data_IF_414012587814
#
_entry.id   IF_414012587814
#
_cell.length_a   1.000
_cell.length_b   1.000
_cell.length_c   1.000
_cell.angle_alpha   90.00
_cell.angle_beta   90.00
_cell.angle_gamma   90.00
#
_symmetry.space_group_name_H-M   'P 1'
#
loop_
_entity.id
_entity.type
_entity.pdbx_description
1 polymer ?
#
# COMPACT_ATOMS: atom_id res chain seq x y z
N UNK A 1 12.51 25.33 -0.49
CA UNK A 1 11.17 25.15 -1.22
C UNK A 1 10.54 23.70 -0.61
N UNK A 2 10.67 23.01 -0.01
CA UNK A 2 10.33 21.69 0.72
C UNK A 2 9.86 21.91 1.76
N UNK A 3 10.37 23.34 2.58
CA UNK A 3 9.69 23.08 4.19
C UNK A 3 7.98 23.61 4.10
N UNK A 4 7.65 24.44 3.43
CA UNK A 4 6.78 24.80 3.02
C UNK A 4 5.05 24.14 2.89
N UNK A 5 5.71 23.06 2.17
CA UNK A 5 4.94 22.11 1.69
C UNK A 5 4.76 20.83 2.38
N UNK A 6 6.08 20.52 3.42
CA UNK A 6 5.79 19.81 4.44
C UNK A 6 4.79 19.84 5.60
N UNK A 7 4.23 20.95 5.79
CA UNK A 7 3.73 21.58 6.62
C UNK A 7 1.94 20.97 6.33
N UNK A 8 1.67 21.31 5.05
CA UNK A 8 0.80 21.39 4.70
C UNK A 8 0.31 19.60 4.15
N UNK A 9 1.42 19.40 3.66
CA UNK A 9 1.56 17.30 3.05
C UNK A 9 1.48 16.49 4.57
N UNK A 10 1.98 16.71 5.54
CA UNK A 10 2.23 15.82 6.68
C UNK A 10 1.02 15.07 7.20
N UNK A 11 -0.19 16.85 7.50
CA UNK A 11 -1.22 16.20 7.99
C UNK A 11 -2.10 15.86 7.10
N UNK A 12 -2.24 15.48 6.06
CA UNK A 12 -2.96 15.46 4.54
C UNK A 12 -2.62 14.03 4.61
N UNK A 13 -1.24 13.67 4.47
CA UNK A 13 -0.46 11.95 4.39
C UNK A 13 -0.82 11.39 5.97
N UNK A 14 -1.12 11.65 7.22
CA UNK A 14 -1.24 11.35 8.23
C UNK A 14 -2.72 10.99 8.23
N UNK A 15 -3.65 11.94 7.97
CA UNK A 15 -5.48 11.57 7.93
C UNK A 15 -5.03 10.43 6.80
N UNK A 16 -4.92 10.51 5.79
CA UNK A 16 -4.94 9.60 4.89
C UNK A 16 -4.25 8.09 5.10
N UNK A 17 -3.43 7.94 6.20
CA UNK A 17 -2.96 6.89 6.92
C UNK A 17 -3.21 6.27 7.44
N UNK A 18 -4.39 7.40 8.43
CA UNK A 18 -5.13 6.91 9.77
C UNK A 18 -6.54 6.36 9.24
N UNK A 19 -7.08 7.14 8.29
CA UNK A 19 -8.30 6.47 7.64
C UNK A 19 -7.59 4.73 7.10
N UNK A 20 -6.69 5.05 6.23
CA UNK A 20 -6.63 3.60 6.06
C UNK A 20 -6.15 2.71 7.34
N UNK A 21 -5.49 2.68 8.11
CA UNK A 21 -5.25 2.01 9.26
C UNK A 21 -6.63 1.55 9.70
N UNK A 22 -7.50 2.79 9.84
CA UNK A 22 -8.79 2.71 11.01
C UNK A 22 -10.01 1.32 9.35
N UNK A 23 -9.73 1.74 8.47
CA UNK A 23 -10.34 1.14 7.28
C UNK A 23 -9.95 -0.67 7.77
N UNK A 24 -8.47 -0.73 7.63
CA UNK A 24 -7.96 -1.91 7.67
C UNK A 24 -8.57 -2.69 8.99
N UNK A 25 -8.38 -2.11 10.47
CA UNK A 25 -9.33 -2.74 11.17
C UNK A 25 -10.70 -3.02 11.87
N UNK A 26 -11.55 -1.96 10.92
CA UNK A 26 -12.97 -2.19 10.83
C UNK A 26 -13.26 -3.81 9.93
N UNK A 27 -12.46 -3.77 8.81
CA UNK A 27 -11.93 -4.79 8.13
C UNK A 27 -12.02 -6.17 8.43
N UNK A 28 -11.21 -6.32 9.31
CA UNK A 28 -10.91 -7.04 10.30
C UNK A 28 -11.61 -7.50 11.78
N UNK A 29 -12.84 -6.79 11.79
CA UNK A 29 -13.91 -7.54 12.42
C UNK A 29 -15.49 -7.55 11.58
N UNK A 30 -15.21 -7.03 10.50
CA UNK A 30 -16.34 -7.23 9.69
C UNK A 30 -16.63 -8.31 8.78
N UNK A 31 -17.79 -9.01 8.94
CA UNK A 31 -17.38 -10.43 7.72
C UNK A 31 -17.14 -10.13 6.22
N UNK A 32 -16.89 -11.17 5.74
CA UNK A 32 -16.14 -10.92 4.12
C UNK A 32 -17.49 -10.64 3.50
N UNK A 33 -17.90 -9.38 3.52
CA UNK A 33 -19.23 -9.45 2.23
C UNK A 33 -19.10 -10.00 0.73
N UNK A 34 -19.92 -10.10 0.30
CA UNK A 34 -20.27 -10.67 -1.43
C UNK A 34 -19.50 -9.88 -2.07
N UNK A 35 -18.36 -10.16 -2.90
CA UNK A 35 -18.01 -9.35 -4.01
C UNK A 35 -19.59 -8.75 -4.89
N UNK A 36 -19.30 -7.06 -4.67
CA UNK A 36 -20.54 -6.58 -5.27
C UNK A 36 -19.93 -5.99 -6.02
N UNK A 37 -20.76 -6.15 -7.86
CA UNK A 37 -20.44 -5.99 -9.42
C UNK A 37 -20.32 -4.49 -9.32
N UNK A 38 -18.58 -4.03 -9.00
CA UNK A 38 -17.94 -3.07 -9.89
C UNK A 38 -18.21 -2.60 -11.05
N UNK A 39 -18.79 -1.58 -11.08
CA UNK A 39 -18.91 -1.02 -12.71
C UNK A 39 -17.71 -0.26 -13.19
N UNK A 40 -16.61 -0.16 -12.77
CA UNK A 40 -15.98 1.21 -13.28
C UNK A 40 -14.44 0.95 -12.73
N UNK A 41 -13.88 -0.33 -12.89
CA UNK A 41 -12.64 -1.49 -12.95
C UNK A 41 -11.43 -0.33 -13.13
N UNK A 42 -11.35 -0.46 -14.70
CA UNK A 42 -10.90 0.55 -15.19
C UNK A 42 -9.69 2.12 -14.38
N UNK A 43 -11.02 3.04 -13.92
CA UNK A 43 -10.88 4.04 -13.28
C UNK A 43 -10.28 4.27 -11.69
N UNK A 44 -10.84 3.28 -11.50
CA UNK A 44 -10.49 2.50 -9.52
C UNK A 44 -8.97 2.41 -9.92
N UNK A 45 -8.68 1.35 -10.79
CA UNK A 45 -7.77 0.97 -10.52
C UNK A 45 -6.63 2.38 -11.12
N UNK A 46 -6.84 2.85 -12.30
CA UNK A 46 -5.97 4.14 -12.69
C UNK A 46 -5.58 5.17 -11.64
N UNK A 47 -6.55 5.70 -10.65
CA UNK A 47 -6.69 6.43 -9.29
C UNK A 47 -6.14 5.95 -8.17
N UNK A 48 -5.62 4.62 -8.25
CA UNK A 48 -5.47 4.28 -7.12
C UNK A 48 -3.75 3.86 -7.04
N UNK A 49 -3.58 3.33 -8.61
CA UNK A 49 -1.86 3.43 -8.47
C UNK A 49 -1.06 5.13 -8.89
N UNK A 50 -2.03 5.92 -9.54
CA UNK A 50 -1.63 7.26 -9.32
C UNK A 50 -1.31 7.48 -7.55
N UNK A 51 -2.07 6.83 -6.37
CA UNK A 51 -2.30 6.90 -5.39
C UNK A 51 -1.18 6.15 -4.33
N UNK A 52 -1.00 4.89 -5.07
CA UNK A 52 0.19 3.55 -5.02
C UNK A 52 1.32 4.50 -5.10
N UNK A 53 1.73 5.19 -6.28
CA UNK A 53 2.95 5.95 -6.46
C UNK A 53 3.43 7.33 -5.76
N UNK A 54 2.41 7.85 -5.10
CA UNK A 54 1.99 8.53 -4.17
C UNK A 54 2.78 8.44 -2.39
N UNK A 55 1.92 7.27 -2.19
CA UNK A 55 1.63 7.08 -0.53
C UNK A 55 1.68 5.56 -0.57
N UNK A 56 1.92 4.39 -1.09
CA UNK A 56 2.17 3.06 -1.56
C UNK A 56 0.35 2.26 -0.66
N UNK A 57 0.39 1.31 -0.75
CA UNK A 57 -0.47 0.05 -0.55
C UNK A 57 -1.97 0.20 -1.07
N UNK A 58 -2.33 1.20 -1.58
CA UNK A 58 -3.75 1.32 -1.74
C UNK A 58 -4.53 0.03 -2.91
N UNK A 59 -3.33 -0.53 -4.19
CA UNK A 59 -4.09 -0.55 -4.95
C UNK A 59 -4.20 -2.42 -4.96
N UNK A 60 -3.74 -2.98 -4.36
CA UNK A 60 -4.08 -4.64 -4.13
C UNK A 60 -5.20 -5.16 -3.60
N UNK A 61 -5.62 -4.40 -2.60
CA UNK A 61 -7.34 -4.72 -2.02
C UNK A 61 -8.02 -4.29 -3.08
N UNK A 62 -7.91 -3.34 -3.50
CA UNK A 62 -8.90 -2.58 -3.99
C UNK A 62 -9.12 -3.52 -5.78
N UNK A 63 -7.85 -3.45 -6.45
CA UNK A 63 -8.33 -4.54 -7.88
C UNK A 63 -8.43 -5.62 -7.47
N UNK A 64 -7.47 -6.16 -6.90
CA UNK A 64 -7.59 -7.97 -6.38
C UNK A 64 -9.24 -8.36 -5.82
N UNK A 65 -9.81 -7.33 -4.83
CA UNK A 65 -11.25 -7.73 -4.87
C UNK A 65 -11.93 -7.93 -5.73
N UNK A 66 -11.93 -6.69 -6.68
CA UNK A 66 -12.92 -6.25 -8.01
C UNK A 66 -12.71 -7.45 -8.85
N UNK A 67 -10.97 -7.89 -9.11
CA UNK A 67 -11.00 -9.07 -10.10
C UNK A 67 -11.38 -9.75 -9.60
N UNK A 68 -11.42 -10.48 -8.81
CA UNK A 68 -11.95 -11.94 -8.13
C UNK A 68 -13.60 -11.92 -8.43
N UNK A 69 -14.19 -10.66 -7.80
CA UNK A 69 -15.45 -10.95 -7.64
C UNK A 69 -15.88 -10.80 -9.48
N UNK A 70 -15.64 -10.49 -10.43
CA UNK A 70 -16.17 -10.63 -11.35
C UNK A 70 -15.56 -12.26 -12.66
N UNK A 71 -15.64 -13.25 -11.59
CA UNK A 71 -15.33 -14.72 -12.14
C UNK A 71 -14.22 -15.30 -12.73
N UNK A 72 -13.15 -14.72 -12.71
CA UNK A 72 -12.10 -14.48 -13.23
C UNK A 72 -11.13 -15.43 -12.07
N UNK A 73 -10.68 -16.61 -12.56
CA UNK A 73 -9.89 -17.40 -11.66
C UNK A 73 -8.81 -16.50 -11.00
N UNK A 74 -8.47 -16.93 -9.08
CA UNK A 74 -8.31 -16.28 -8.04
C UNK A 74 -6.70 -16.23 -8.86
N UNK A 75 -6.21 -17.04 -8.83
CA UNK A 75 -4.79 -17.55 -9.94
C UNK A 75 -4.39 -16.53 -10.59
N UNK A 76 -5.02 -16.22 -11.80
CA UNK A 76 -4.52 -15.37 -12.97
C UNK A 76 -5.08 -14.01 -12.33
N UNK A 77 -6.40 -13.51 -11.86
CA UNK A 77 -6.12 -12.29 -11.34
C UNK A 77 -4.75 -11.44 -10.41
N UNK A 78 -4.47 -12.71 -9.64
CA UNK A 78 -3.43 -11.82 -8.97
C UNK A 78 -1.86 -11.52 -9.41
N UNK A 79 -1.76 -13.30 -10.56
CA UNK A 79 -0.75 -12.69 -11.54
C UNK A 79 -0.78 -11.43 -12.33
N UNK A 80 -1.76 -10.78 -12.94
CA UNK A 80 -1.91 -9.93 -13.75
C UNK A 80 -1.45 -8.65 -12.91
N UNK A 81 -2.13 -8.22 -11.83
CA UNK A 81 -2.35 -7.85 -10.55
C UNK A 81 -0.71 -7.38 -10.40
N UNK A 82 -0.15 -8.31 -10.29
CA UNK A 82 1.66 -8.30 -10.11
C UNK A 82 2.50 -8.13 -10.95
N UNK A 83 2.18 -8.61 -12.18
CA UNK A 83 2.61 -7.68 -13.28
C UNK A 83 2.76 -6.83 -13.63
N UNK A 84 1.66 -5.61 -13.23
CA UNK A 84 1.39 -4.53 -13.08
C UNK A 84 1.80 -3.96 -12.19
N UNK A 85 1.65 -4.22 -11.16
CA UNK A 85 2.59 -3.73 -9.82
C UNK A 85 4.20 -3.04 -10.14
N UNK A 86 4.73 -4.61 -10.89
CA UNK A 86 6.01 -4.26 -11.22
C UNK A 86 6.53 -3.44 -12.69
N UNK A 87 5.69 -2.89 -13.48
CA UNK A 87 5.54 -2.11 -13.93
C UNK A 87 5.60 -0.55 -13.79
N UNK A 88 4.84 -0.37 -13.18
CA UNK A 88 4.11 0.72 -12.45
C UNK A 88 5.46 1.23 -11.73
N UNK A 89 5.73 0.70 -10.56
CA UNK A 89 7.04 0.51 -9.66
C UNK A 89 8.04 0.41 -10.10
N UNK A 90 8.78 -0.16 -10.98
CA UNK A 90 9.62 0.44 -12.12
C UNK A 90 9.60 1.65 -12.65
N UNK A 91 8.50 2.17 -13.15
CA UNK A 91 8.87 3.25 -13.69
C UNK A 91 8.48 4.18 -12.89
N UNK A 92 8.22 4.23 -11.64
CA UNK A 92 8.32 5.11 -10.72
C UNK A 92 9.86 5.32 -10.38
N UNK A 93 9.86 4.40 -10.03
CA UNK A 93 11.50 4.35 -9.36
C UNK A 93 12.31 4.79 -10.71
N UNK A 94 12.24 4.56 -11.80
CA UNK A 94 12.99 4.93 -12.88
C UNK A 94 12.76 6.74 -13.21
N UNK A 95 11.61 6.78 -13.04
CA UNK A 95 11.80 8.61 -13.14
C UNK A 95 12.02 9.23 -11.68
N UNK A 96 11.63 8.70 -10.56
CA UNK A 96 12.79 8.81 -9.40
C UNK A 96 14.25 9.05 -9.69
N UNK A 97 14.59 8.55 -10.08
CA UNK A 97 16.20 8.57 -10.17
C UNK A 97 16.51 9.36 -11.44
N UNK A 98 15.96 9.26 -12.59
CA UNK A 98 16.50 10.80 -13.29
C UNK A 98 15.76 11.66 -12.48
N UNK A 99 14.80 12.07 -11.64
CA UNK A 99 14.71 13.63 -11.16
C UNK A 99 15.09 13.65 -10.04
N UNK A 100 15.41 12.81 -8.98
CA UNK A 100 16.66 13.22 -8.00
C UNK A 100 18.18 13.14 -8.42
N UNK A 101 18.01 12.62 -8.97
CA UNK A 101 19.78 11.79 -9.14
C UNK A 101 19.88 10.79 -8.09
N UNK A 102 21.31 10.76 -8.53
CA UNK A 102 22.14 9.25 -7.49
C UNK A 102 22.47 9.73 -6.01
N UNK A 103 21.84 10.54 -5.51
CA UNK A 103 21.93 11.45 -3.94
C UNK A 103 21.69 10.57 -2.83
N UNK A 104 21.07 9.59 -3.14
CA UNK A 104 20.40 8.41 -2.29
C UNK A 104 20.38 7.25 -2.35
N UNK A 105 21.39 7.02 -3.00
CA UNK A 105 21.86 5.21 -3.43
C UNK A 105 22.16 4.56 -1.79
N UNK A 106 22.68 5.05 -0.78
CA UNK A 106 22.86 4.73 0.16
C UNK A 106 21.32 4.01 1.02
N UNK A 107 20.32 4.53 0.52
CA UNK A 107 18.92 4.58 1.25
C UNK A 107 18.27 4.10 0.56
N UNK A 108 18.45 3.94 -0.82
CA UNK A 108 18.16 2.46 -1.82
C UNK A 108 18.36 1.41 -1.53
N UNK A 109 20.17 1.24 -1.31
CA UNK A 109 20.99 0.17 -1.42
C UNK A 109 19.91 -0.61 0.10
N UNK A 110 19.72 0.04 1.19
CA UNK A 110 19.33 0.02 2.54
C UNK A 110 17.91 -0.56 1.99
N UNK A 111 16.99 0.00 1.17
CA UNK A 111 15.49 -0.10 1.07
C UNK A 111 15.92 -2.00 0.53
N UNK A 112 16.25 -2.11 -0.68
CA UNK A 112 16.64 -3.30 -1.59
C UNK A 112 16.88 -4.20 -0.65
N UNK A 113 18.35 -3.90 0.15
CA UNK A 113 18.43 -5.73 0.91
C UNK A 113 17.66 -5.70 1.80
N UNK A 114 16.80 -5.06 2.49
CA UNK A 114 16.43 -5.18 3.47
C UNK A 114 14.84 -6.16 2.97
N UNK A 115 14.40 -5.41 1.86
CA UNK A 115 13.43 -6.13 0.88
C UNK A 115 13.51 -7.47 0.89
N UNK A 116 14.61 -7.61 -0.29
CA UNK A 116 14.96 -8.91 -0.62
C UNK A 116 15.55 -9.54 0.97
N UNK A 117 16.10 -9.63 1.97
CA UNK A 117 15.65 -10.21 3.13
C UNK A 117 14.51 -10.75 3.70
N UNK A 118 13.52 -9.82 3.84
CA UNK A 118 12.37 -9.66 3.94
C UNK A 118 10.99 -10.85 3.33
N UNK A 119 11.68 -10.53 2.04
CA UNK A 119 10.70 -11.24 1.29
C UNK A 119 10.30 -12.99 1.80
N UNK A 120 11.40 -13.76 2.07
CA UNK A 120 11.11 -14.99 2.08
C UNK A 120 10.76 -15.32 3.24
N UNK A 121 11.40 -14.47 4.42
CA UNK A 121 10.76 -14.57 6.10
C UNK A 121 8.98 -14.08 5.52
N UNK A 122 8.46 -13.14 4.40
CA UNK A 122 7.22 -13.02 4.46
C UNK A 122 6.63 -14.48 3.71
N UNK A 123 7.01 -14.65 2.62
CA UNK A 123 6.63 -15.46 1.76
C UNK A 123 6.69 -16.88 2.68
N UNK A 124 7.29 -17.14 3.26
CA UNK A 124 7.04 -18.71 4.59
C UNK A 124 5.85 -18.63 5.95
N UNK A 125 5.69 -17.00 6.34
CA UNK A 125 4.69 -16.88 7.30
C UNK A 125 3.43 -16.54 6.32
N UNK A 126 3.85 -16.57 4.88
CA UNK A 126 2.30 -16.31 4.08
C UNK A 126 1.66 -17.77 3.99
N UNK A 127 0.23 -17.69 4.40
CA UNK A 127 -0.54 -18.81 4.57
C UNK A 127 -0.66 -19.28 5.98
N UNK A 128 0.53 -19.26 6.62
CA UNK A 128 0.47 -19.87 8.29
C UNK A 128 -0.13 -19.18 9.35
N UNK A 129 -0.38 -17.65 8.96
CA UNK A 129 -1.07 -16.56 10.25
C UNK A 129 -2.52 -16.47 9.17
N UNK A 130 -3.45 -16.23 10.53
CA UNK A 130 -4.92 -16.08 10.56
C UNK A 130 -5.21 -14.71 9.94
N UNK A 131 -5.85 -14.63 8.89
CA UNK A 131 -6.23 -13.43 8.57
C UNK A 131 -6.59 -12.44 9.16
N UNK A 132 -7.52 -12.69 9.98
CA UNK A 132 -7.44 -11.34 11.27
C UNK A 132 -6.56 -11.21 12.05
N UNK A 133 -5.86 -11.43 12.29
CA UNK A 133 -4.97 -11.71 13.25
C UNK A 133 -3.68 -10.55 12.49
N UNK A 134 -3.10 -10.94 11.58
CA UNK A 134 -2.82 -10.46 10.26
C UNK A 134 -3.44 -8.59 9.97
N UNK A 135 -4.77 -8.60 9.61
CA UNK A 135 -5.46 -7.40 9.58
C UNK A 135 -5.05 -6.60 11.09
N UNK A 136 -5.90 -7.43 12.27
CA UNK A 136 -4.94 -6.53 13.50
C UNK A 136 -4.20 -6.03 13.52
N UNK A 137 -2.92 -6.41 13.58
CA UNK A 137 -1.74 -6.38 13.65
C UNK A 137 -1.60 -5.53 13.12
N UNK A 138 -1.31 -5.51 11.44
CA UNK A 138 -1.14 -4.13 10.46
C UNK A 138 -2.20 -2.62 10.89
N UNK A 139 -3.51 -3.37 11.11
CA UNK A 139 -4.10 -1.73 11.76
C UNK A 139 -3.89 -1.06 12.78
N UNK A 140 -3.38 -1.57 14.15
CA UNK A 140 -3.14 -0.97 15.03
C UNK A 140 -1.46 -0.85 14.87
N UNK A 141 -0.77 -1.62 14.14
CA UNK A 141 1.17 -0.78 14.12
C UNK A 141 0.74 0.66 13.66
N UNK A 142 -0.30 0.80 11.83
CA UNK A 142 -0.61 2.02 11.13
C UNK A 142 -1.23 3.14 12.06
N UNK A 143 -2.33 2.66 13.02
CA UNK A 143 -2.83 3.42 14.03
C UNK A 143 -1.55 4.53 14.85
N UNK A 144 -1.12 3.96 15.36
CA UNK A 144 0.26 3.75 16.34
C UNK A 144 1.14 4.48 15.87
N UNK A 145 1.32 4.29 14.32
CA UNK A 145 2.78 5.18 13.49
C UNK A 145 1.61 6.81 13.25
N UNK A 146 0.61 6.62 12.85
CA UNK A 146 -0.18 7.69 12.68
C UNK A 146 -0.29 8.85 13.82
N UNK A 147 -0.67 8.40 15.27
CA UNK A 147 -0.55 9.10 16.49
C UNK A 147 0.78 9.59 17.01
N UNK A 148 1.76 8.45 16.62
CA UNK A 148 3.05 9.16 16.95
C UNK A 148 3.74 10.45 15.48
N UNK A 149 3.12 10.31 14.31
CA UNK A 149 3.22 10.95 13.40
C UNK A 149 2.69 12.47 14.06
N UNK A 150 0.92 12.48 14.36
CA UNK A 150 0.23 13.58 14.77
C UNK A 150 0.75 14.31 15.68
N UNK A 151 1.23 13.75 17.05
CA UNK A 151 2.10 13.82 18.35
C UNK A 151 2.91 14.84 17.86
N UNK A 152 4.65 14.27 17.13
CA UNK A 152 5.37 15.04 16.78
C UNK A 152 5.23 15.87 15.59
N UNK A 153 4.04 16.27 15.11
CA UNK A 153 3.84 17.26 13.92
C UNK A 153 3.16 18.15 15.14
N UNK A 154 2.85 18.18 15.90
CA UNK A 154 2.33 19.00 17.32
C UNK A 154 2.81 19.92 18.19
N UNK A 155 4.08 19.03 18.63
CA UNK A 155 5.52 19.05 19.51
C UNK A 155 6.51 19.66 18.61
#
# INVERSE_FOLDING_TARGET
MGERAGKWLMPLIALYAGFLGLKILIKAFRQPVAPGKAKRIGLLAAVGGFLDSFGGGGWGPIVTSTLVAKGRSPRYTVGSVSLTEFFVTLASAFTFLVTVGITHLTIVLGLLTGGCIAAPIAARLAGKLPRKTMMIAVGVMVLVWCVRMFLKSIL
#
